data_IF_197090173481
#
_entry.id   IF_197090173481
#
_cell.length_a   1.000
_cell.length_b   1.000
_cell.length_c   1.000
_cell.angle_alpha   90.00
_cell.angle_beta   90.00
_cell.angle_gamma   90.00
#
_symmetry.space_group_name_H-M   'P 1'
#
loop_
_entity.id
_entity.type
_entity.pdbx_description
1 polymer ?
#
# COMPACT_ATOMS: atom_id res chain seq x y z
N UNK A 1 -11.86 14.75 -14.51
CA UNK A 1 -12.86 13.82 -14.92
C UNK A 1 -12.32 12.55 -15.94
N UNK A 2 -11.51 12.92 -16.87
CA UNK A 2 -11.23 11.54 -17.47
C UNK A 2 -9.79 10.78 -16.32
N UNK A 3 -8.98 11.98 -16.05
CA UNK A 3 -7.91 11.75 -15.10
C UNK A 3 -7.83 11.02 -13.67
N UNK A 4 -8.79 11.75 -13.17
CA UNK A 4 -8.94 11.31 -11.82
C UNK A 4 -9.37 10.02 -11.29
N UNK A 5 -10.22 9.31 -12.51
CA UNK A 5 -10.34 7.74 -12.41
C UNK A 5 -9.15 7.29 -12.69
N UNK A 6 -7.91 7.73 -13.10
CA UNK A 6 -7.00 6.78 -13.49
C UNK A 6 -6.30 6.94 -11.83
N UNK A 7 -5.99 7.91 -11.17
CA UNK A 7 -5.37 7.95 -10.22
C UNK A 7 -6.05 6.62 -8.86
N UNK A 8 -6.94 6.81 -8.61
CA UNK A 8 -7.71 5.71 -7.82
C UNK A 8 -7.42 4.09 -8.30
N UNK A 9 -8.03 4.17 -9.31
CA UNK A 9 -7.51 2.56 -10.21
C UNK A 9 -6.01 2.27 -10.28
N UNK A 10 -5.40 3.46 -10.39
CA UNK A 10 -3.46 3.47 -10.21
C UNK A 10 -3.40 2.70 -9.35
N UNK A 11 -3.93 3.58 -8.06
CA UNK A 11 -3.30 3.13 -6.60
C UNK A 11 -4.14 1.63 -6.36
N UNK A 12 -5.13 1.37 -6.76
CA UNK A 12 -5.80 -0.47 -6.61
C UNK A 12 -5.43 -1.30 -6.91
N UNK A 13 -4.95 -0.89 -8.76
CA UNK A 13 -3.86 -1.74 -9.28
C UNK A 13 -2.60 -2.08 -8.84
N UNK A 14 -1.76 -1.07 -8.05
CA UNK A 14 -0.37 -0.96 -7.45
C UNK A 14 -0.62 -1.62 -6.28
N UNK A 15 -1.58 -1.81 -5.44
CA UNK A 15 -2.07 -2.30 -4.07
C UNK A 15 -1.98 -3.31 -4.45
N UNK A 16 -2.84 -4.30 -5.33
CA UNK A 16 -2.86 -6.00 -5.84
C UNK A 16 -1.61 -6.09 -6.30
N UNK A 17 -0.66 -5.27 -7.50
CA UNK A 17 0.75 -5.92 -7.52
C UNK A 17 1.72 -6.41 -6.57
N UNK A 18 1.68 -4.93 -5.21
CA UNK A 18 2.35 -5.40 -3.88
C UNK A 18 1.94 -6.44 -3.14
N UNK A 19 0.17 -6.82 -3.40
CA UNK A 19 0.21 -7.92 -2.05
C UNK A 19 0.39 -9.26 -3.18
N UNK A 20 0.09 -9.45 -4.59
CA UNK A 20 1.12 -10.74 -5.46
C UNK A 20 2.50 -10.79 -5.65
N UNK A 21 3.29 -9.39 -5.17
CA UNK A 21 4.33 -9.67 -4.92
C UNK A 21 4.90 -10.46 -3.29
N UNK A 22 4.47 -9.77 -2.50
CA UNK A 22 4.52 -9.91 -1.13
C UNK A 22 4.14 -11.53 -1.02
N UNK A 23 2.99 -11.94 -1.30
CA UNK A 23 2.94 -13.52 -1.32
C UNK A 23 3.39 -14.38 -1.85
N UNK A 24 3.87 -14.03 -3.44
CA UNK A 24 5.28 -14.42 -3.93
C UNK A 24 6.29 -14.46 -3.22
N UNK A 25 6.40 -13.73 -2.33
CA UNK A 25 8.05 -13.62 -1.27
C UNK A 25 7.92 -14.48 -0.36
N UNK A 26 6.57 -14.37 0.24
CA UNK A 26 6.67 -15.40 1.85
C UNK A 26 6.54 -16.79 1.45
N UNK A 27 6.09 -16.91 0.27
CA UNK A 27 6.01 -18.60 0.06
C UNK A 27 7.54 -19.22 -0.86
N UNK A 28 8.26 -18.31 -1.25
CA UNK A 28 9.17 -18.40 -2.02
C UNK A 28 10.54 -19.29 -1.31
N UNK A 29 10.75 -20.36 -2.08
CA UNK A 29 12.37 -20.98 -1.48
C UNK A 29 12.94 -20.68 -2.71
N UNK A 30 12.99 -20.15 -3.50
CA UNK A 30 14.16 -20.10 -4.55
C UNK A 30 14.13 -18.84 -5.04
N UNK A 31 15.50 -18.54 -5.04
CA UNK A 31 16.30 -17.01 -5.49
C UNK A 31 15.39 -16.38 -6.34
N UNK A 32 14.92 -16.65 -7.92
CA UNK A 32 14.83 -16.52 -8.79
C UNK A 32 13.62 -15.75 -8.28
N UNK A 33 12.12 -16.63 -7.51
CA UNK A 33 11.25 -16.26 -6.96
C UNK A 33 10.91 -15.05 -6.00
N UNK A 34 11.95 -15.18 -5.30
CA UNK A 34 12.14 -14.31 -4.60
C UNK A 34 12.58 -12.63 -4.42
N UNK A 35 13.57 -12.62 -6.81
CA UNK A 35 13.87 -11.64 -6.74
C UNK A 35 12.59 -11.33 -7.56
N UNK A 36 11.75 -11.71 -8.09
CA UNK A 36 10.87 -11.32 -8.96
C UNK A 36 9.85 -10.79 -8.00
N UNK A 37 9.26 -11.25 -6.77
CA UNK A 37 8.60 -10.53 -5.51
C UNK A 37 8.84 -9.09 -5.17
N UNK A 38 10.55 -9.28 -4.89
CA UNK A 38 10.47 -7.45 -4.56
C UNK A 38 10.98 -7.32 -5.47
N UNK A 39 10.90 -7.43 -6.87
CA UNK A 39 10.86 -5.98 -8.05
C UNK A 39 9.05 -5.71 -7.89
N UNK A 40 8.17 -6.55 -7.71
CA UNK A 40 6.98 -6.41 -7.72
C UNK A 40 6.26 -6.05 -6.40
N UNK A 41 6.85 -6.19 -5.80
CA UNK A 41 6.89 -5.23 -4.01
C UNK A 41 7.61 -4.13 -4.39
N UNK A 42 8.35 -3.82 -5.00
CA UNK A 42 9.08 -1.95 -5.12
C UNK A 42 8.24 -1.46 -6.17
N UNK A 43 8.03 -1.97 -7.19
CA UNK A 43 6.92 -1.64 -8.15
C UNK A 43 5.70 -1.26 -7.90
N UNK A 44 4.86 -2.26 -6.97
CA UNK A 44 3.36 -1.75 -7.01
C UNK A 44 3.80 -0.66 -5.24
N UNK A 45 5.10 -0.72 -4.68
CA UNK A 45 4.74 0.27 -3.29
C UNK A 45 5.08 1.92 -4.34
N UNK A 46 6.37 1.68 -5.30
CA UNK A 46 6.83 3.47 -6.03
C UNK A 46 5.27 3.85 -6.72
N UNK A 47 4.72 2.79 -7.63
CA UNK A 47 3.18 3.28 -8.15
C UNK A 47 2.25 3.81 -7.28
N UNK A 48 2.15 2.97 -6.07
CA UNK A 48 1.35 3.57 -5.12
C UNK A 48 1.52 4.65 -4.25
N UNK A 49 3.00 4.95 -3.98
CA UNK A 49 3.61 6.66 -3.48
C UNK A 49 3.12 7.69 -4.41
N UNK A 50 2.96 7.19 -5.93
CA UNK A 50 2.61 8.90 -6.56
C UNK A 50 1.10 8.50 -7.44
N UNK A 51 0.33 7.44 -6.86
CA UNK A 51 -1.00 7.59 -7.05
C UNK A 51 -1.49 8.22 -5.78
N UNK A 52 -0.94 8.25 -4.75
CA UNK A 52 -1.78 8.97 -3.15
C UNK A 52 -1.36 10.45 -3.66
N UNK A 53 0.12 10.46 -3.86
CA UNK A 53 0.65 12.24 -3.81
C UNK A 53 -0.11 12.53 -4.83
N UNK A 54 -0.87 12.14 -6.23
CA UNK A 54 -1.49 12.52 -7.41
C UNK A 54 -2.96 13.20 -7.09
N UNK A 55 -3.67 12.03 -6.13
CA UNK A 55 -4.90 11.98 -5.56
C UNK A 55 -4.89 13.17 -4.45
N UNK A 56 -3.70 13.67 -3.83
CA UNK A 56 -3.67 15.02 -2.67
C UNK A 56 -4.72 16.18 -3.08
N UNK A 57 -4.01 16.48 -4.02
CA UNK A 57 -4.45 18.33 -4.54
C UNK A 57 -5.69 17.59 -5.00
N UNK A 58 -6.10 16.45 -5.44
CA UNK A 58 -7.90 16.29 -6.28
C UNK A 58 -8.74 16.15 -4.50
N UNK A 59 -8.35 15.37 -3.23
CA UNK A 59 -9.27 15.49 -2.46
C UNK A 59 -9.16 16.71 -1.41
N UNK A 60 -8.47 17.70 -1.05
CA UNK A 60 -7.98 18.20 -0.26
C UNK A 60 -7.10 19.56 -0.63
N UNK A 61 -7.95 20.34 -1.79
CA UNK A 61 -7.19 21.40 -2.62
C UNK A 61 -6.72 22.42 -2.06
N UNK A 62 -7.60 22.82 -0.74
CA UNK A 62 -7.06 24.26 0.17
C UNK A 62 -6.19 23.77 1.10
N UNK A 63 -5.75 22.31 1.11
CA UNK A 63 -4.49 21.95 2.09
C UNK A 63 -3.57 21.50 1.66
N UNK A 64 -3.14 21.27 0.11
CA UNK A 64 -2.29 20.29 -0.33
C UNK A 64 -1.21 19.55 0.56
N UNK A 65 -0.53 21.16 0.83
CA UNK A 65 0.89 21.04 1.81
C UNK A 65 0.83 20.56 2.98
N UNK A 66 0.09 20.53 3.80
CA UNK A 66 -0.43 20.41 5.18
C UNK A 66 -0.64 18.10 5.13
N UNK A 67 -1.84 18.10 3.91
CA UNK A 67 -2.11 16.64 3.82
C UNK A 67 -0.96 15.84 3.14
N UNK A 68 -0.46 16.60 2.38
CA UNK A 68 1.06 15.74 1.35
C UNK A 68 2.15 15.60 2.80
N UNK A 69 2.08 16.94 3.46
CA UNK A 69 3.35 16.65 4.71
C UNK A 69 2.81 15.79 5.52
N UNK A 70 1.81 15.43 6.27
CA UNK A 70 1.06 14.33 6.69
C UNK A 70 1.17 12.89 6.10
N UNK A 71 1.08 12.82 5.06
CA UNK A 71 0.56 10.96 3.97
C UNK A 71 3.00 11.14 4.41
N UNK A 72 3.96 12.06 3.82
CA UNK A 72 5.24 11.88 3.81
C UNK A 72 5.61 11.48 5.17
N UNK A 73 4.74 12.46 6.62
CA UNK A 73 5.32 12.17 7.49
C UNK A 73 5.13 10.41 8.01
N UNK A 74 3.27 9.63 8.09
CA UNK A 74 3.04 8.72 7.99
C UNK A 74 4.54 7.55 7.84
N UNK A 75 4.41 7.91 6.23
CA UNK A 75 4.97 7.16 5.56
C UNK A 75 6.42 6.82 5.66
N UNK A 76 6.99 7.70 6.17
CA UNK A 76 8.79 8.17 6.95
C UNK A 76 8.21 7.27 8.72
N UNK A 77 7.57 7.38 9.35
CA UNK A 77 7.30 6.21 10.43
C UNK A 77 7.17 5.08 9.99
N UNK A 78 6.04 4.69 8.46
CA UNK A 78 6.30 3.06 8.08
C UNK A 78 8.02 2.91 8.16
N UNK A 79 8.27 3.30 6.95
CA UNK A 79 10.17 3.05 6.59
C UNK A 79 10.79 2.94 7.47
N UNK A 80 10.72 3.59 8.94
CA UNK A 80 11.81 3.75 10.26
C UNK A 80 11.16 2.39 10.89
N UNK A 81 9.66 2.33 11.53
CA UNK A 81 9.15 1.17 12.26
C UNK A 81 9.49 -0.05 11.04
N UNK A 82 8.93 -0.58 10.16
CA UNK A 82 8.89 -1.66 10.13
C UNK A 82 10.82 -2.37 9.97
N UNK A 83 12.03 -2.37 9.48
CA UNK A 83 13.49 -2.35 9.83
C UNK A 83 13.60 -3.21 10.86
N UNK A 84 13.32 -2.52 12.10
CA UNK A 84 13.45 -3.24 13.73
C UNK A 84 11.84 -4.29 13.86
N UNK A 85 11.06 -3.85 13.22
CA UNK A 85 9.84 -4.93 13.58
C UNK A 85 10.43 -6.45 13.51
N UNK A 86 11.19 -6.02 11.71
CA UNK A 86 11.59 -7.00 10.55
C UNK A 86 12.75 -8.25 11.51
N UNK A 87 13.64 -7.24 12.44
CA UNK A 87 14.80 -7.76 12.73
C UNK A 87 14.51 -8.46 14.09
N UNK A 88 13.04 -8.08 14.70
CA UNK A 88 13.10 -8.37 16.15
C UNK A 88 12.17 -10.27 15.64
N UNK A 89 11.89 -10.08 14.45
CA UNK A 89 10.81 -10.82 13.96
C UNK A 89 11.87 -12.38 13.73
N UNK A 90 13.05 -11.91 12.86
CA UNK A 90 13.92 -12.52 12.39
C UNK A 90 14.82 -13.22 13.59
N UNK A 91 15.14 -12.30 14.41
CA UNK A 91 15.89 -12.80 16.28
C UNK A 91 14.81 -14.05 16.73
N UNK A 92 13.90 -14.12 16.87
CA UNK A 92 12.79 -14.56 17.37
C UNK A 92 12.85 -16.18 16.71
N UNK A 93 12.29 -16.30 15.01
CA UNK A 93 11.94 -16.97 14.61
C UNK A 93 13.63 -17.64 13.50
N UNK A 94 14.14 -17.07 13.45
CA UNK A 94 15.54 -17.49 12.73
C UNK A 94 15.51 -17.40 11.54
N UNK A 95 16.51 -17.90 10.28
CA UNK A 95 16.62 -17.35 8.85
C UNK A 95 15.05 -17.53 8.17
N UNK A 96 14.25 -18.33 8.30
CA UNK A 96 13.37 -18.61 8.42
C UNK A 96 12.23 -17.58 8.58
N UNK A 97 12.47 -16.55 9.26
CA UNK A 97 11.71 -15.62 9.59
C UNK A 97 11.88 -14.46 8.55
N UNK A 98 12.60 -14.38 8.11
CA UNK A 98 12.54 -13.19 6.88
C UNK A 98 11.07 -13.38 5.91
N UNK A 99 10.63 -14.86 5.50
CA UNK A 99 9.84 -14.53 4.38
C UNK A 99 8.39 -14.36 5.62
N UNK A 100 8.11 -14.43 7.01
CA UNK A 100 7.13 -13.97 7.95
C UNK A 100 7.60 -12.43 8.17
N UNK A 101 8.68 -12.05 7.55
CA UNK A 101 8.45 -10.68 7.95
C UNK A 101 8.26 -9.47 6.16
N UNK A 102 8.45 -10.45 5.42
CA UNK A 102 7.24 -10.11 4.71
C UNK A 102 5.96 -10.01 4.10
N UNK A 103 5.09 -10.68 5.34
CA UNK A 103 4.07 -10.90 5.77
C UNK A 103 3.46 -9.43 5.92
N UNK A 104 4.41 -8.36 6.97
CA UNK A 104 3.78 -7.11 7.26
C UNK A 104 3.49 -6.68 5.93
N UNK A 105 3.47 -6.99 4.83
CA UNK A 105 3.08 -6.26 3.30
C UNK A 105 1.70 -7.51 2.86
N UNK A 106 1.79 -8.10 3.30
CA UNK A 106 0.77 -8.62 3.00
C UNK A 106 -0.60 -8.34 3.84
N UNK A 107 -0.34 -7.99 5.43
CA UNK A 107 -1.30 -7.25 6.31
C UNK A 107 -1.50 -6.07 5.96
N UNK A 108 -0.23 -5.03 5.39
CA UNK A 108 -0.87 -3.79 5.23
C UNK A 108 -1.47 -3.39 4.19
N UNK A 109 -1.20 -4.19 2.24
CA UNK A 109 -1.56 -4.27 1.51
C UNK A 109 -3.20 -4.70 1.97
N UNK A 110 -3.71 -5.86 2.38
CA UNK A 110 -5.23 -6.00 2.72
C UNK A 110 -6.22 -4.89 3.36
N UNK A 111 -4.58 -4.30 4.31
CA UNK A 111 -5.71 -3.20 5.29
C UNK A 111 -6.31 -2.00 4.25
N UNK A 112 -4.82 -1.69 3.50
CA UNK A 112 -4.90 -0.54 2.52
C UNK A 112 -6.00 -1.00 1.66
N UNK A 113 -6.50 -1.98 1.08
CA UNK A 113 -7.92 -2.24 0.17
C UNK A 113 -8.66 -2.24 0.82
N UNK A 114 -8.64 -2.66 2.18
CA UNK A 114 -9.94 -2.68 2.76
C UNK A 114 -10.66 -1.11 3.07
N UNK A 115 -9.54 -0.05 3.10
CA UNK A 115 -10.02 1.07 3.61
C UNK A 115 -10.08 1.42 2.16
N UNK A 116 -9.53 1.30 1.28
CA UNK A 116 -9.97 2.13 -0.21
C UNK A 116 -11.33 1.60 -0.59
N UNK A 117 -11.91 0.10 -0.40
CA UNK A 117 -13.33 -0.48 -0.30
C UNK A 117 -14.01 0.32 0.72
N UNK A 118 -13.74 0.56 1.80
CA UNK A 118 -14.74 1.30 2.92
C UNK A 118 -15.17 2.94 2.14
N UNK A 119 -14.30 3.23 1.87
CA UNK A 119 -14.19 4.49 1.21
C UNK A 119 -15.59 4.84 0.03
N UNK A 120 -15.07 3.81 -0.65
CA UNK A 120 -15.69 3.69 -2.07
C UNK A 120 -17.01 3.36 -2.00
N UNK A 121 -17.26 2.28 -0.77
CA UNK A 121 -18.59 2.08 -0.24
C UNK A 121 -19.74 3.57 0.31
N UNK A 122 -18.81 4.27 0.94
CA UNK A 122 -19.35 5.69 1.84
C UNK A 122 -19.53 6.55 0.60
N UNK A 123 -18.93 6.72 -0.23
CA UNK A 123 -19.14 7.39 -1.02
C UNK A 123 -20.52 7.48 -2.17
N UNK A 124 -20.45 5.59 -2.32
CA UNK A 124 -22.08 5.36 -3.07
C UNK A 124 -23.40 5.39 -2.20
N UNK A 125 -23.03 5.19 -0.72
CA UNK A 125 -23.97 5.35 -0.27
C UNK A 125 -24.75 6.85 0.23
N UNK A 126 -23.42 8.01 0.08
CA UNK A 126 -24.08 9.35 0.22
C UNK A 126 -24.35 9.82 -1.14
N UNK A 127 -23.86 9.69 -2.08
CA UNK A 127 -24.57 9.68 -3.34
C UNK A 127 -26.30 9.07 -3.38
N UNK A 128 -26.56 7.73 -3.05
CA UNK A 128 -27.53 7.65 -3.15
C UNK A 128 -28.79 8.26 -2.28
N UNK A 129 -28.02 9.01 -0.96
CA UNK A 129 -29.13 9.82 -0.02
C UNK A 129 -29.27 11.35 -0.76
N UNK A 130 -28.37 11.31 -2.00
CA UNK A 130 -28.76 12.83 -2.38
C UNK A 130 -29.68 13.11 -3.62
N UNK A 131 -30.13 11.85 -4.31
CA UNK A 131 -30.81 11.51 -5.12
C UNK A 131 -31.84 11.27 -4.80
N UNK A 132 -32.43 10.98 -3.35
CA UNK A 132 -33.61 10.92 -3.02
C UNK A 132 -34.06 12.00 -2.44
#
# INVERSE_FOLDING_TARGET
>A
MSDEMGGEKTAVISLIVLLVGSVIMTFSSLLWLTIIGEILVGAGMGVNNAAVFKLVPHYVPDAVGGTAGWVGGLGCLGGFAIPPILGDIVALVGINGYALGFGIYIILSILCLLLVWLLYRTRANLTAHLIR
#
